data_IF_422198753765
#
_entry.id   IF_422198753765
#
_cell.length_a   1.000
_cell.length_b   1.000
_cell.length_c   1.000
_cell.angle_alpha   90.00
_cell.angle_beta   90.00
_cell.angle_gamma   90.00
#
_symmetry.space_group_name_H-M   'P 1'
#
loop_
_entity.id
_entity.type
_entity.pdbx_description
1 polymer ?
#
# COMPACT_ATOMS: atom_id res chain seq x y z
N UNK A 1 -11.76 3.57 24.35
CA UNK A 1 -10.57 3.94 22.94
C UNK A 1 -11.87 3.71 21.63
N UNK A 2 -11.64 4.73 20.75
CA UNK A 2 -12.85 4.89 19.80
C UNK A 2 -11.50 4.27 18.71
N UNK A 3 -12.58 2.74 18.62
CA UNK A 3 -11.75 2.03 17.40
C UNK A 3 -11.73 3.04 16.15
N UNK A 4 -10.96 2.73 15.33
CA UNK A 4 -11.37 3.43 13.63
C UNK A 4 -11.61 2.76 13.08
N UNK A 5 -12.35 1.55 13.41
CA UNK A 5 -13.72 0.97 12.75
C UNK A 5 -15.02 2.13 13.27
N UNK A 6 -15.13 2.11 14.88
CA UNK A 6 -16.45 3.42 14.73
C UNK A 6 -15.97 4.74 14.28
N UNK A 7 -15.33 5.02 13.73
CA UNK A 7 -14.83 6.30 13.40
C UNK A 7 -15.13 6.71 12.01
N UNK A 8 -15.10 5.48 11.50
CA UNK A 8 -14.66 5.07 9.42
C UNK A 8 -16.55 5.46 9.50
N UNK A 9 -17.19 4.23 10.27
CA UNK A 9 -18.61 3.93 10.03
C UNK A 9 -19.49 5.12 9.90
N UNK A 10 -18.91 5.82 11.30
CA UNK A 10 -19.99 6.59 12.01
C UNK A 10 -20.23 7.99 10.76
N UNK A 11 -18.88 8.59 10.14
CA UNK A 11 -18.04 9.32 9.30
C UNK A 11 -19.70 9.39 8.14
N UNK A 12 -19.14 7.95 7.44
CA UNK A 12 -19.59 7.34 6.28
C UNK A 12 -20.97 7.66 6.77
N UNK A 13 -21.58 6.77 7.66
CA UNK A 13 -22.97 6.44 8.10
C UNK A 13 -23.57 7.99 8.25
N UNK A 14 -23.36 9.08 8.84
CA UNK A 14 -23.35 10.20 9.05
C UNK A 14 -23.65 10.78 7.88
N UNK A 15 -22.40 11.16 7.10
CA UNK A 15 -22.21 11.93 6.16
C UNK A 15 -23.81 11.02 4.75
N UNK A 16 -23.99 9.85 4.91
CA UNK A 16 -24.73 9.44 3.96
C UNK A 16 -26.09 9.29 4.09
N UNK A 17 -26.87 9.56 5.89
CA UNK A 17 -28.01 10.23 6.60
C UNK A 17 -27.93 11.29 5.61
N UNK A 18 -26.65 12.53 5.89
CA UNK A 18 -27.28 14.00 5.52
C UNK A 18 -27.15 14.27 4.13
N UNK A 19 -26.71 13.31 2.96
CA UNK A 19 -27.10 13.31 2.03
C UNK A 19 -28.45 13.29 1.47
N UNK A 20 -28.89 12.06 1.90
CA UNK A 20 -30.37 11.35 1.95
C UNK A 20 -30.99 12.29 2.40
N UNK A 21 -30.91 13.10 3.49
CA UNK A 21 -31.83 14.03 3.58
C UNK A 21 -32.28 14.97 2.81
N UNK A 22 -31.13 15.89 2.49
CA UNK A 22 -31.29 16.90 1.70
C UNK A 22 -31.33 16.42 0.57
N UNK A 23 -31.33 14.99 -0.28
CA UNK A 23 -32.23 14.92 -1.39
C UNK A 23 -33.63 14.66 -1.39
N UNK A 24 -33.98 14.25 -0.44
CA UNK A 24 -35.69 14.18 0.28
C UNK A 24 -35.70 15.60 0.08
N UNK A 25 -35.25 16.52 1.08
CA UNK A 25 -35.84 18.03 1.25
C UNK A 25 -36.13 18.34 -0.37
N UNK A 26 -35.19 18.40 -1.12
CA UNK A 26 -35.05 18.84 -2.15
C UNK A 26 -36.18 18.54 -3.15
N UNK A 27 -36.25 17.36 -3.47
CA UNK A 27 -37.44 16.23 -4.47
C UNK A 27 -38.78 16.93 -3.90
N UNK A 28 -39.15 16.65 -2.06
CA UNK A 28 -40.41 17.31 -1.68
C UNK A 28 -40.56 19.02 -2.22
N UNK A 29 -39.64 20.09 -2.42
CA UNK A 29 -39.68 21.11 -2.83
C UNK A 29 -40.04 21.47 -3.93
N UNK A 30 -39.28 20.87 -5.19
CA UNK A 30 -39.63 20.27 -6.39
C UNK A 30 -40.53 20.01 -6.33
N UNK A 31 -41.84 19.06 -6.09
CA UNK A 31 -42.58 18.50 -6.43
C UNK A 31 -43.69 19.33 -6.16
N UNK A 32 -43.67 20.19 -5.03
CA UNK A 32 -44.61 21.20 -4.86
C UNK A 32 -44.83 22.53 -5.67
N UNK A 33 -43.72 22.80 -6.18
CA UNK A 33 -43.38 23.71 -7.09
C UNK A 33 -43.79 23.15 -8.28
N UNK A 34 -43.31 22.27 -8.78
CA UNK A 34 -44.19 22.00 -10.29
C UNK A 34 -45.64 21.81 -10.37
N UNK A 35 -46.16 20.85 -9.17
CA UNK A 35 -47.53 21.20 -8.74
C UNK A 35 -48.61 22.15 -8.47
N UNK A 36 -47.56 23.24 -7.94
CA UNK A 36 -48.41 24.97 -8.08
C UNK A 36 -48.46 25.56 -9.67
N UNK A 37 -47.42 25.08 -10.05
CA UNK A 37 -47.41 25.59 -11.30
C UNK A 37 -48.65 24.79 -12.75
N UNK A 38 -48.12 24.16 -12.57
CA UNK A 38 -49.23 23.03 -13.45
C UNK A 38 -51.13 23.35 -12.81
N UNK A 39 -51.26 23.48 -11.54
CA UNK A 39 -52.44 23.74 -11.34
C UNK A 39 -52.97 25.24 -11.35
N UNK A 40 -52.03 25.94 -11.72
CA UNK A 40 -52.67 27.60 -11.97
C UNK A 40 -52.73 27.36 -13.25
N UNK A 41 -51.62 26.61 -14.33
CA UNK A 41 -52.30 27.03 -15.57
C UNK A 41 -53.37 26.49 -16.06
N UNK A 42 -53.81 24.87 -15.31
CA UNK A 42 -55.17 24.04 -15.86
C UNK A 42 -56.35 24.97 -14.99
N UNK A 43 -55.87 25.59 -13.93
CA UNK A 43 -57.19 26.17 -13.28
C UNK A 43 -57.76 27.68 -14.15
N UNK A 44 -56.27 28.43 -14.49
CA UNK A 44 -56.65 29.61 -14.71
C UNK A 44 -57.79 29.77 -16.38
N UNK A 45 -57.47 28.24 -16.91
CA UNK A 45 -58.55 28.09 -18.33
C UNK A 45 -59.78 27.90 -17.64
N UNK A 46 -59.99 27.12 -16.93
CA UNK A 46 -61.17 26.14 -16.43
C UNK A 46 -62.38 27.63 -15.93
N UNK A 47 -61.66 28.20 -14.97
CA UNK A 47 -62.20 29.74 -14.45
C UNK A 47 -62.68 30.95 -15.45
N UNK A 48 -61.50 30.76 -16.39
CA UNK A 48 -62.25 31.68 -16.93
C UNK A 48 -63.14 31.42 -18.50
N UNK A 49 -63.29 30.25 -18.52
CA UNK A 49 -64.77 30.05 -19.08
C UNK A 49 -66.27 29.60 -18.10
N UNK A 50 -66.07 29.33 -17.31
CA UNK A 50 -67.31 29.21 -16.32
C UNK A 50 -67.11 30.55 -15.83
N UNK A 51 -66.15 31.79 -15.57
CA UNK A 51 -66.76 33.25 -15.51
C UNK A 51 -67.86 33.88 -16.78
N UNK A 52 -67.37 33.39 -17.45
CA UNK A 52 -67.98 33.91 -18.67
C UNK A 52 -69.53 33.07 -18.52
N UNK A 53 -69.26 32.17 -18.39
CA UNK A 53 -70.74 31.51 -18.67
C UNK A 53 -71.93 31.68 -17.42
N UNK A 54 -71.42 31.68 -16.46
CA UNK A 54 -71.67 33.00 -14.88
C UNK A 54 -72.53 33.98 -15.33
N UNK A 55 -71.85 34.92 -16.14
CA UNK A 55 -71.92 36.18 -16.82
C UNK A 55 -73.17 36.03 -17.43
N UNK A 56 -73.36 35.29 -18.45
CA UNK A 56 -73.96 35.51 -19.85
C UNK A 56 -75.41 34.45 -18.71
N UNK A 57 -75.14 33.86 -17.77
CA UNK A 57 -76.64 33.19 -17.14
C UNK A 57 -77.05 34.06 -16.29
N UNK A 58 -76.17 35.43 -15.95
CA UNK A 58 -77.15 36.55 -15.26
C UNK A 58 -77.92 37.20 -15.68
N UNK A 59 -77.24 37.54 -16.79
CA UNK A 59 -77.76 38.70 -17.84
C UNK A 59 -78.77 38.13 -18.65
N UNK A 60 -79.04 36.86 -19.20
CA UNK A 60 -80.35 36.30 -19.96
C UNK A 60 -81.46 36.19 -18.63
N UNK A 61 -80.56 35.20 -17.07
CA UNK A 61 -82.20 34.63 -16.30
C UNK A 61 -81.92 35.56 -14.99
N UNK A 62 -80.92 36.20 -14.73
CA UNK A 62 -80.77 36.60 -13.42
C UNK A 62 -80.26 36.08 -12.54
N UNK A 63 -80.98 36.78 -11.35
CA UNK A 63 -80.50 35.48 -10.40
C UNK A 63 -80.82 33.84 -10.28
N UNK A 64 -81.79 33.31 -10.76
CA UNK A 64 -82.56 32.24 -11.08
C UNK A 64 -81.26 31.15 -12.27
N UNK A 65 -80.92 31.65 -12.97
CA UNK A 65 -79.70 31.47 -13.70
C UNK A 65 -78.02 31.22 -13.70
N UNK A 66 -78.12 31.85 -12.52
CA UNK A 66 -76.70 32.13 -11.52
C UNK A 66 -77.12 31.33 -10.34
N UNK A 67 -78.13 30.86 -9.59
CA UNK A 67 -78.19 29.78 -8.90
C UNK A 67 -78.18 28.47 -9.43
N UNK A 68 -78.67 28.17 -10.57
CA UNK A 68 -78.75 27.00 -11.47
C UNK A 68 -77.14 26.57 -11.76
N UNK A 69 -76.07 27.23 -12.21
CA UNK A 69 -75.00 27.16 -12.65
C UNK A 69 -74.25 27.32 -11.10
N UNK A 70 -74.42 27.84 -10.34
CA UNK A 70 -73.95 27.74 -8.79
C UNK A 70 -74.45 26.46 -8.47
N UNK A 71 -75.06 25.68 -8.74
CA UNK A 71 -75.80 24.35 -7.49
C UNK A 71 -75.00 23.36 -9.24
N UNK A 72 -75.07 23.39 -9.82
CA UNK A 72 -74.48 22.41 -11.05
C UNK A 72 -72.77 22.54 -10.98
N UNK A 73 -71.90 23.96 -10.43
CA UNK A 73 -70.66 23.64 -10.35
C UNK A 73 -70.19 22.85 -9.11
N UNK A 74 -71.22 23.27 -7.87
CA UNK A 74 -71.54 22.72 -6.45
C UNK A 74 -71.20 21.24 -6.53
N UNK A 75 -72.34 20.58 -7.39
CA UNK A 75 -72.44 19.30 -7.22
C UNK A 75 -71.73 18.20 -8.47
N UNK A 76 -70.98 19.17 -9.18
CA UNK A 76 -70.26 18.46 -10.12
C UNK A 76 -68.54 18.68 -9.52
N UNK A 77 -67.63 19.50 -8.89
CA UNK A 77 -66.48 19.82 -9.13
C UNK A 77 -66.58 20.40 -7.01
N UNK A 78 -67.51 19.98 -6.58
CA UNK A 78 -67.72 20.30 -4.90
C UNK A 78 -66.75 21.60 -4.43
N UNK A 79 -67.11 23.02 -5.74
CA UNK A 79 -66.46 24.24 -5.42
C UNK A 79 -67.35 25.19 -5.13
N UNK A 80 -67.35 25.93 -4.09
CA UNK A 80 -68.04 27.09 -3.86
C UNK A 80 -67.42 28.03 -4.63
N UNK A 81 -68.26 28.75 -5.56
CA UNK A 81 -68.55 30.27 -6.51
C UNK A 81 -69.04 30.99 -5.83
N UNK A 82 -68.92 32.37 -5.60
CA UNK A 82 -69.07 33.79 -6.06
C UNK A 82 -69.18 34.60 -7.12
N UNK A 83 -70.24 34.99 -7.59
CA UNK A 83 -70.71 36.10 -8.36
C UNK A 83 -70.72 37.40 -7.86
N UNK A 84 -70.10 38.11 -8.09
CA UNK A 84 -69.67 39.57 -7.44
C UNK A 84 -70.10 41.02 -8.69
N UNK A 85 -70.31 41.93 -8.09
CA UNK A 85 -70.65 43.00 -9.25
C UNK A 85 -69.12 44.22 -8.79
N UNK A 86 -68.60 44.73 -9.81
CA UNK A 86 -67.33 45.32 -9.59
C UNK A 86 -67.18 46.38 -8.78
N UNK A 87 -67.92 46.80 -7.55
CA UNK A 87 -67.86 46.64 -6.44
C UNK A 87 -66.84 45.64 -5.24
N UNK A 88 -67.36 44.43 -5.77
CA UNK A 88 -67.20 43.46 -4.45
C UNK A 88 -68.59 42.77 -3.55
N UNK A 89 -69.91 43.45 -4.14
CA UNK A 89 -70.72 43.18 -3.71
C UNK A 89 -71.58 41.83 -4.56
N UNK A 90 -71.90 40.65 -3.46
CA UNK A 90 -72.74 39.92 -3.90
C UNK A 90 -73.91 40.15 -4.96
N UNK A 91 -74.03 39.65 -6.29
CA UNK A 91 -75.27 40.06 -7.25
C UNK A 91 -76.36 38.70 -6.79
N UNK A 92 -76.13 37.70 -6.27
CA UNK A 92 -76.90 36.77 -5.72
C UNK A 92 -76.52 35.85 -4.76
N UNK A 93 -76.64 35.18 -3.53
CA UNK A 93 -76.55 33.92 -3.02
C UNK A 93 -76.04 34.53 -2.06
N UNK A 94 -75.14 33.84 -1.25
CA UNK A 94 -74.35 33.81 -0.04
C UNK A 94 -73.26 34.97 0.07
N UNK A 95 -73.04 35.90 1.13
CA UNK A 95 -72.33 36.71 1.60
C UNK A 95 -70.60 35.88 1.42
N UNK A 96 -69.90 36.67 0.66
CA UNK A 96 -68.83 36.42 0.45
C UNK A 96 -68.02 37.15 1.81
N UNK A 97 -67.12 36.16 2.59
CA UNK A 97 -66.59 36.30 3.76
C UNK A 97 -64.80 37.52 3.09
N UNK A 98 -64.26 37.61 4.24
CA UNK A 98 -63.46 38.76 3.56
C UNK A 98 -62.17 38.69 3.01
N UNK A 99 -62.17 37.06 3.21
CA UNK A 99 -60.87 35.96 1.80
C UNK A 99 -61.04 36.59 0.48
N UNK A 100 -62.50 36.07 0.70
CA UNK A 100 -63.05 36.25 -0.97
C UNK A 100 -63.15 37.88 -1.51
N UNK A 101 -63.49 38.75 -0.46
CA UNK A 101 -63.42 40.17 -0.81
C UNK A 101 -62.05 40.70 -1.55
N UNK A 102 -61.55 39.85 -0.33
CA UNK A 102 -59.69 40.50 -0.90
C UNK A 102 -59.10 39.72 -2.05
N UNK A 103 -59.29 38.42 -2.28
CA UNK A 103 -59.06 37.97 -3.49
C UNK A 103 -59.52 39.01 -4.54
N UNK A 104 -61.23 39.33 -5.23
CA UNK A 104 -62.19 39.47 -5.67
C UNK A 104 -61.40 41.01 -5.83
N UNK A 105 -60.88 41.89 -5.02
CA UNK A 105 -60.37 43.22 -5.22
C UNK A 105 -58.71 43.12 -5.62
N UNK A 106 -58.39 41.95 -5.52
CA UNK A 106 -56.65 41.80 -6.12
C UNK A 106 -56.71 41.60 -7.77
N UNK A 107 -57.95 40.65 -7.76
CA UNK A 107 -58.15 40.19 -9.07
C UNK A 107 -58.65 41.29 -10.23
N UNK A 108 -59.19 42.36 -9.83
CA UNK A 108 -59.50 43.62 -10.13
C UNK A 108 -58.61 44.90 -10.90
N UNK A 109 -57.57 44.63 -10.04
CA UNK A 109 -56.29 45.83 -10.13
C UNK A 109 -55.89 44.79 -10.98
N UNK A 110 -55.47 43.52 -10.94
CA UNK A 110 -54.26 43.20 -11.80
C UNK A 110 -54.54 42.82 -13.64
N UNK A 111 -56.25 42.63 -13.48
CA UNK A 111 -56.98 42.16 -14.49
C UNK A 111 -56.59 40.81 -15.05
N UNK A 112 -55.97 39.99 -13.94
CA UNK A 112 -55.09 38.48 -14.65
C UNK A 112 -56.06 37.82 -13.05
N UNK A 113 -55.76 36.53 -13.37
CA UNK A 113 -56.35 35.39 -12.27
C UNK A 113 -55.59 35.72 -11.14
N UNK A 114 -56.23 35.98 -9.90
CA UNK A 114 -55.54 36.15 -8.67
C UNK A 114 -55.55 34.22 -7.77
N UNK A 115 -54.87 34.14 -7.39
CA UNK A 115 -54.59 33.12 -6.73
C UNK A 115 -54.02 33.34 -4.88
N UNK A 116 -54.98 33.52 -4.20
CA UNK A 116 -54.69 33.89 -3.06
C UNK A 116 -54.80 32.43 -2.13
N UNK A 117 -54.22 32.40 -1.22
CA UNK A 117 -54.18 30.96 -0.20
C UNK A 117 -54.38 31.87 1.38
N UNK A 118 -55.28 31.44 2.20
CA UNK A 118 -55.33 32.07 3.63
C UNK A 118 -56.03 31.18 4.16
N UNK A 119 -55.40 30.31 5.33
CA UNK A 119 -56.19 29.65 6.45
C UNK A 119 -56.95 28.37 5.67
N UNK A 120 -55.83 27.63 4.46
CA UNK A 120 -56.24 26.06 4.24
C UNK A 120 -57.06 26.31 3.29
N UNK A 121 -57.56 27.28 3.05
CA UNK A 121 -58.61 28.02 1.85
C UNK A 121 -57.92 28.63 0.18
N UNK A 122 -57.80 27.53 -0.79
CA UNK A 122 -57.79 28.46 -2.03
C UNK A 122 -58.52 29.06 -2.82
N UNK A 123 -58.30 30.25 -2.47
CA UNK A 123 -59.38 30.78 -3.16
C UNK A 123 -58.45 31.83 -4.73
N UNK A 124 -59.65 31.35 -5.14
CA UNK A 124 -58.90 31.88 -7.15
C UNK A 124 -59.60 32.81 -7.08
N UNK A 125 -59.44 34.07 -8.21
CA UNK A 125 -60.65 35.26 -8.18
C UNK A 125 -60.14 35.90 -9.72
N UNK A 126 -61.09 36.07 -10.62
CA UNK A 126 -61.03 36.86 -11.88
C UNK A 126 -62.12 37.58 -11.81
N UNK A 127 -62.11 38.87 -12.89
CA UNK A 127 -62.05 39.93 -13.31
C UNK A 127 -63.24 39.58 -14.63
N UNK A 128 -64.06 39.76 -14.88
CA UNK A 128 -64.33 39.25 -16.41
C UNK A 128 -65.28 40.95 -16.89
N UNK A 129 -65.53 40.82 -18.31
CA UNK A 129 -66.29 42.17 -18.45
C UNK A 129 -66.93 41.55 -20.23
N UNK A 130 -68.10 41.62 -19.44
CA UNK A 130 -69.23 40.83 -21.10
C UNK A 130 -68.87 41.29 -22.07
N UNK A 131 -69.77 41.10 -23.06
CA UNK A 131 -69.95 41.87 -24.70
C UNK A 131 -70.64 42.72 -24.21
N UNK A 132 -71.54 42.79 -23.50
CA UNK A 132 -72.42 44.08 -22.80
C UNK A 132 -71.91 45.11 -22.11
N UNK A 133 -70.63 45.18 -21.82
CA UNK A 133 -69.58 45.80 -21.27
C UNK A 133 -69.35 45.76 -19.87
N UNK A 134 -70.62 44.90 -19.13
CA UNK A 134 -70.61 45.01 -17.49
C UNK A 134 -69.07 43.89 -16.98
N UNK A 135 -68.85 45.03 -16.06
CA UNK A 135 -67.87 44.73 -15.36
C UNK A 135 -68.42 43.28 -14.18
N UNK A 136 -67.87 42.18 -14.07
CA UNK A 136 -68.20 40.96 -13.10
C UNK A 136 -67.29 40.70 -12.09
N UNK A 137 -66.73 40.26 -10.87
CA UNK A 137 -65.40 38.90 -10.76
C UNK A 137 -66.67 37.78 -10.19
N UNK A 138 -65.99 36.99 -10.37
CA UNK A 138 -65.91 35.61 -10.22
C UNK A 138 -64.84 34.90 -9.57
N UNK A 139 -65.36 34.19 -8.39
CA UNK A 139 -64.60 33.91 -7.09
C UNK A 139 -64.76 32.44 -6.91
N UNK A 140 -63.64 31.62 -6.35
CA UNK A 140 -63.81 30.22 -6.65
C UNK A 140 -62.91 30.18 -5.27
N UNK A 141 -63.29 29.33 -4.25
CA UNK A 141 -62.94 28.60 -3.13
C UNK A 141 -62.85 26.94 -3.55
N UNK A 142 -61.79 26.98 -2.99
CA UNK A 142 -61.15 25.28 -3.53
C UNK A 142 -60.91 25.36 -1.61
N UNK A 143 -61.14 23.73 -0.96
CA UNK A 143 -61.11 23.09 -0.03
C UNK A 143 -59.72 22.23 -0.28
N UNK A 144 -58.60 22.67 -0.53
CA UNK A 144 -57.03 21.94 -1.00
C UNK A 144 -57.28 20.73 0.32
N UNK A 145 -56.54 19.69 -0.32
CA UNK A 145 -56.23 18.94 0.66
C UNK A 145 -54.98 19.25 1.25
N UNK A 146 -55.47 19.14 3.12
CA UNK A 146 -53.52 19.28 3.74
C UNK A 146 -52.14 19.30 3.42
N UNK A 147 -51.37 19.99 3.04
CA UNK A 147 -50.39 19.71 2.67
C UNK A 147 -49.57 19.03 3.86
N UNK A 148 -49.53 18.06 3.92
CA UNK A 148 -48.75 17.40 5.12
C UNK A 148 -47.63 16.99 4.36
N UNK A 149 -46.74 18.26 5.41
CA UNK A 149 -44.90 18.31 5.08
C UNK A 149 -44.33 17.23 5.55
N UNK A 150 -44.92 16.12 5.31
CA UNK A 150 -44.71 14.92 5.55
C UNK A 150 -44.85 13.86 5.21
N UNK A 151 -45.33 13.31 3.78
CA UNK A 151 -45.83 12.59 3.56
C UNK A 151 -45.36 10.98 4.39
N UNK A 152 -46.53 10.21 3.79
CA UNK A 152 -46.36 8.52 4.43
C UNK A 152 -45.05 8.33 3.56
N UNK A 153 -45.35 7.91 2.65
CA UNK A 153 -44.70 7.25 1.82
C UNK A 153 -43.24 8.03 1.74
N UNK A 154 -43.15 9.54 2.05
CA UNK A 154 -41.53 9.70 2.69
C UNK A 154 -40.69 9.31 4.05
N UNK A 155 -41.59 8.91 4.72
CA UNK A 155 -40.93 7.91 6.29
C UNK A 155 -40.90 6.80 5.32
N UNK A 156 -41.39 5.70 5.17
CA UNK A 156 -41.15 4.57 4.44
C UNK A 156 -40.03 4.53 4.01
N UNK A 157 -39.89 5.28 2.97
CA UNK A 157 -38.02 5.39 2.21
C UNK A 157 -37.03 5.70 3.34
N UNK A 158 -37.01 6.59 4.11
CA UNK A 158 -36.08 6.63 5.27
C UNK A 158 -35.81 5.66 5.40
N UNK A 159 -37.00 4.56 6.28
CA UNK A 159 -37.19 3.78 6.98
C UNK A 159 -36.63 2.25 6.39
N UNK A 160 -36.65 2.21 5.15
CA UNK A 160 -35.41 1.72 3.84
C UNK A 160 -34.44 2.06 3.95
N UNK A 161 -34.17 3.23 3.48
CA UNK A 161 -32.86 3.59 3.30
C UNK A 161 -31.75 3.93 4.21
N UNK A 162 -32.53 4.15 5.99
CA UNK A 162 -31.51 4.44 6.54
C UNK A 162 -30.30 2.88 6.82
N UNK A 163 -31.30 1.74 7.29
CA UNK A 163 -30.83 0.41 7.29
C UNK A 163 -29.71 0.00 6.32
N UNK A 164 -30.35 0.33 5.33
CA UNK A 164 -28.92 0.22 4.03
C UNK A 164 -27.82 0.09 4.00
N UNK A 165 -27.94 1.71 4.50
CA UNK A 165 -26.99 2.50 4.05
C UNK A 165 -25.74 2.54 5.35
N UNK A 166 -26.71 1.70 6.52
CA UNK A 166 -25.95 1.56 7.84
C UNK A 166 -25.33 0.17 7.49
N UNK A 167 -26.15 -0.70 6.85
CA UNK A 167 -25.33 -2.41 6.46
C UNK A 167 -24.07 -1.64 5.46
N UNK A 168 -24.61 -0.73 4.60
CA UNK A 168 -23.29 -1.15 3.19
C UNK A 168 -22.00 -0.37 4.30
N UNK A 169 -22.38 1.32 4.93
CA UNK A 169 -21.42 1.25 5.72
C UNK A 169 -20.56 0.16 6.21
N UNK A 170 -21.40 -0.18 7.19
CA UNK A 170 -20.58 -1.29 8.51
C UNK A 170 -20.09 -2.68 7.41
N UNK A 171 -20.42 -2.67 6.32
CA UNK A 171 -19.66 -3.61 5.19
C UNK A 171 -17.74 -3.36 5.13
N UNK A 172 -18.29 -1.77 4.36
CA UNK A 172 -17.01 -1.08 4.40
C UNK A 172 -15.91 -0.68 5.11
N UNK A 173 -16.30 -0.13 6.30
CA UNK A 173 -15.52 0.08 7.31
C UNK A 173 -15.18 -1.09 8.16
N UNK A 174 -15.51 -2.35 8.00
CA UNK A 174 -15.46 -3.46 8.54
C UNK A 174 -13.95 -4.23 7.12
N UNK A 175 -14.25 -4.42 5.74
CA UNK A 175 -13.26 -4.77 4.35
C UNK A 175 -11.96 -3.66 4.92
N UNK A 176 -12.36 -2.15 5.10
CA UNK A 176 -11.22 -1.56 5.17
C UNK A 176 -10.09 -1.67 6.42
N UNK A 177 -10.88 -2.26 7.81
CA UNK A 177 -10.08 -1.25 9.09
C UNK A 177 -9.73 -2.92 9.42
N UNK A 178 -10.22 -4.39 8.96
CA UNK A 178 -10.03 -5.27 9.14
C UNK A 178 -8.42 -5.79 8.72
N UNK A 179 -7.93 -5.73 7.80
CA UNK A 179 -6.57 -5.79 7.59
C UNK A 179 -5.51 -4.99 8.05
N UNK A 180 -6.14 -3.46 8.99
CA UNK A 180 -5.08 -2.37 9.33
C UNK A 180 -4.96 -3.16 10.65
N UNK A 181 -5.74 -4.02 11.18
CA UNK A 181 -5.84 -4.09 12.52
C UNK A 181 -4.74 -5.21 12.61
N UNK A 182 -5.10 -5.97 11.40
CA UNK A 182 -4.10 -7.13 11.32
C UNK A 182 -2.46 -6.63 10.97
N UNK A 183 -2.50 -6.25 10.43
CA UNK A 183 -0.97 -5.13 9.94
C UNK A 183 -0.57 -4.63 11.44
N UNK A 184 -1.23 -3.77 12.16
CA UNK A 184 -0.93 -3.57 13.51
C UNK A 184 -0.52 -4.35 14.98
N UNK A 185 -1.49 -6.11 14.44
CA UNK A 185 -1.22 -6.53 15.28
C UNK A 185 0.35 -7.39 15.09
N UNK A 186 -0.02 -7.89 13.66
CA UNK A 186 1.64 -8.61 13.14
C UNK A 186 3.32 -7.42 13.35
N UNK A 187 2.55 -6.48 13.21
CA UNK A 187 3.83 -5.36 13.81
C UNK A 187 4.05 -5.78 15.01
N UNK A 188 3.35 -5.64 15.65
CA UNK A 188 3.34 -5.70 16.94
C UNK A 188 4.05 -6.76 18.01
N UNK A 189 3.96 -8.25 16.95
CA UNK A 189 4.42 -9.37 17.41
C UNK A 189 6.07 -9.44 17.13
N UNK A 190 5.97 -8.80 15.82
CA UNK A 190 7.96 -8.87 15.39
C UNK A 190 8.26 -7.80 16.50
N UNK A 191 7.72 -6.59 16.82
CA UNK A 191 8.89 -5.78 17.57
C UNK A 191 8.39 -6.71 19.24
N UNK A 192 8.15 -7.48 18.72
CA UNK A 192 8.35 -8.09 20.52
C UNK A 192 9.08 -9.37 20.42
N UNK A 193 9.36 -9.43 18.94
CA UNK A 193 10.60 -10.89 18.96
C UNK A 193 10.03 -11.73 18.19
N UNK A 194 8.73 -12.07 18.08
CA UNK A 194 7.60 -13.15 16.99
C UNK A 194 8.35 -12.37 15.63
N UNK A 195 9.45 -12.90 15.55
CA UNK A 195 9.56 -12.69 13.68
C UNK A 195 8.78 -13.71 12.55
N UNK A 196 8.15 -14.27 13.26
CA UNK A 196 7.48 -15.36 12.19
C UNK A 196 6.10 -14.74 11.99
N UNK A 197 5.16 -13.88 12.78
CA UNK A 197 4.51 -13.21 12.68
C UNK A 197 4.24 -12.60 11.36
N UNK A 198 2.74 -12.96 10.61
CA UNK A 198 2.42 -12.04 9.20
C UNK A 198 0.92 -11.76 9.31
N UNK A 199 0.49 -10.93 8.65
CA UNK A 199 -0.39 -10.18 8.50
C UNK A 199 -1.86 -10.80 7.55
N UNK A 200 -1.47 -11.78 7.44
CA UNK A 200 -2.42 -13.48 6.84
C UNK A 200 -2.22 -12.78 5.25
N UNK A 201 -2.47 -14.30 4.49
CA UNK A 201 -2.22 -14.27 3.42
C UNK A 201 -3.60 -14.66 2.45
N UNK A 202 -4.50 -14.24 2.92
CA UNK A 202 -5.76 -14.70 2.59
C UNK A 202 -6.75 -12.88 1.82
N UNK A 203 -5.58 -11.80 2.74
CA UNK A 203 -6.10 -10.48 2.57
C UNK A 203 -4.88 -10.13 1.28
N UNK A 204 -3.74 -10.49 1.35
CA UNK A 204 -2.61 -10.41 0.52
C UNK A 204 -2.98 -10.69 -1.44
N UNK A 205 -4.12 -11.86 -1.36
CA UNK A 205 -4.72 -12.31 -2.51
C UNK A 205 -5.24 -11.31 -3.19
N UNK A 206 -5.63 -10.22 -2.46
CA UNK A 206 -6.92 -9.34 -3.16
C UNK A 206 -5.89 -8.54 -3.63
N UNK A 207 -6.74 -8.57 -5.22
CA UNK A 207 -6.06 -7.26 -6.07
C UNK A 207 -5.72 -5.87 -5.75
N UNK A 208 -6.55 -5.34 -4.17
CA UNK A 208 -6.12 -4.15 -4.32
C UNK A 208 -5.44 -3.19 -3.77
N UNK A 209 -5.31 -2.12 -3.43
CA UNK A 209 -3.95 -1.25 -2.56
C UNK A 209 -3.99 -1.94 -1.38
N UNK A 210 -4.93 -2.82 -0.99
CA UNK A 210 -4.78 -2.99 1.02
C UNK A 210 -4.11 -4.49 0.69
N UNK A 211 -4.92 -4.96 -0.66
CA UNK A 211 -3.79 -6.57 -0.81
C UNK A 211 -2.84 -6.23 -0.49
N UNK A 212 -1.95 -5.28 -1.39
CA UNK A 212 -0.87 -5.51 -2.07
C UNK A 212 0.14 -4.60 -0.47
N UNK A 213 -0.48 -3.83 0.24
CA UNK A 213 -0.02 -3.28 1.46
C UNK A 213 0.50 -4.45 2.20
N UNK A 214 -0.83 -5.32 2.86
CA UNK A 214 -0.05 -6.83 2.99
C UNK A 214 0.58 -7.19 2.74
N UNK A 215 0.82 -7.25 1.11
CA UNK A 215 1.90 -8.36 0.66
C UNK A 215 3.58 -7.80 0.51
N UNK A 216 3.71 -6.54 0.81
CA UNK A 216 4.92 -5.52 0.91
C UNK A 216 5.26 -5.89 2.54
N UNK A 217 4.44 -5.72 3.46
CA UNK A 217 4.25 -6.13 5.03
C UNK A 217 4.79 -7.64 5.77
N UNK A 218 4.58 -8.54 4.82
CA UNK A 218 4.71 -9.92 4.50
C UNK A 218 6.06 -10.36 4.17
N UNK A 219 6.11 -9.38 3.05
CA UNK A 219 7.55 -9.56 2.23
C UNK A 219 8.98 -8.71 3.00
N UNK A 220 8.76 -7.80 3.58
CA UNK A 220 9.03 -7.01 4.22
C UNK A 220 9.69 -7.99 5.34
N UNK A 221 8.66 -8.30 6.22
CA UNK A 221 8.45 -9.70 7.99
C UNK A 221 9.58 -10.46 7.62
N UNK A 222 9.53 -11.43 6.66
CA UNK A 222 9.81 -12.02 5.47
C UNK A 222 11.95 -11.84 5.42
N UNK A 223 11.80 -10.82 5.42
CA UNK A 223 13.45 -10.63 4.99
C UNK A 223 13.89 -10.21 6.29
N UNK A 224 13.35 -9.52 7.02
CA UNK A 224 13.88 -9.26 8.97
C UNK A 224 14.18 -10.53 9.36
N UNK A 225 13.15 -11.54 9.60
CA UNK A 225 13.40 -12.77 9.86
C UNK A 225 14.37 -13.63 9.37
N UNK A 226 14.68 -13.70 8.01
CA UNK A 226 16.43 -13.82 7.42
C UNK A 226 16.97 -13.24 7.98
N UNK A 227 17.17 -11.87 7.64
CA UNK A 227 18.59 -11.45 8.42
C UNK A 227 18.74 -11.12 9.71
N UNK A 228 17.49 -11.34 10.82
CA UNK A 228 17.60 -11.48 12.23
C UNK A 228 18.83 -13.07 12.44
N UNK A 229 17.73 -13.59 11.82
CA UNK A 229 18.14 -15.37 11.99
C UNK A 229 19.91 -15.62 11.73
N UNK A 230 20.06 -15.02 10.38
CA UNK A 230 21.74 -14.92 9.82
C UNK A 230 22.75 -14.37 11.28
N UNK A 231 22.55 -13.10 11.59
CA UNK A 231 22.95 -12.52 12.51
C UNK A 231 22.92 -13.32 13.84
N UNK A 232 21.96 -14.23 14.39
CA UNK A 232 21.92 -14.62 15.73
C UNK A 232 22.88 -16.00 15.05
N UNK A 233 22.56 -16.83 13.99
CA UNK A 233 23.65 -18.11 13.72
C UNK A 233 25.27 -17.11 13.86
N UNK A 234 25.11 -15.84 12.89
CA UNK A 234 26.61 -15.61 13.06
C UNK A 234 27.55 -15.21 14.79
N UNK A 235 26.78 -14.55 15.30
CA UNK A 235 27.13 -14.24 16.72
C UNK A 235 27.12 -15.87 17.29
N UNK A 236 26.40 -17.01 17.35
CA UNK A 236 26.56 -18.26 18.35
C UNK A 236 27.88 -19.09 17.56
N UNK A 237 28.36 -18.91 16.16
CA UNK A 237 29.56 -19.51 15.63
C UNK A 237 30.49 -18.40 15.79
N UNK A 238 30.82 -17.51 16.43
CA UNK A 238 31.22 -16.71 16.56
C UNK A 238 32.04 -16.76 17.77
N UNK A 239 30.61 -16.96 18.74
CA UNK A 239 31.38 -17.47 20.14
C UNK A 239 31.95 -19.00 20.36
N UNK A 240 31.30 -20.16 19.68
CA UNK A 240 31.86 -21.24 19.31
C UNK A 240 33.68 -21.08 19.03
N UNK A 241 33.75 -20.86 17.75
CA UNK A 241 34.80 -20.25 17.83
C UNK A 241 36.03 -19.72 17.76
N UNK A 242 35.59 -18.61 18.98
CA UNK A 242 36.04 -17.90 20.15
C UNK A 242 36.67 -19.20 21.40
N UNK A 243 35.74 -19.69 22.07
CA UNK A 243 35.86 -20.00 22.92
C UNK A 243 36.95 -21.59 23.14
N UNK A 244 37.28 -22.32 22.07
CA UNK A 244 38.15 -23.26 21.73
C UNK A 244 39.53 -22.61 21.52
N UNK A 245 39.78 -21.25 20.89
CA UNK A 245 41.16 -21.00 21.42
C UNK A 245 41.81 -20.52 22.59
N UNK A 246 40.51 -19.86 23.44
CA UNK A 246 40.75 -19.22 24.54
C UNK A 246 41.25 -20.43 25.59
N UNK A 247 40.47 -21.31 25.47
CA UNK A 247 40.24 -22.52 26.10
C UNK A 247 41.88 -23.03 25.94
N UNK A 248 42.55 -23.46 25.07
CA UNK A 248 43.73 -23.57 24.65
C UNK A 248 44.72 -23.20 25.39
N UNK A 249 44.87 -21.88 25.36
CA UNK A 249 45.17 -20.79 25.89
C UNK A 249 45.56 -20.58 27.37
N UNK A 250 44.45 -20.50 27.89
CA UNK A 250 44.19 -21.15 29.73
C UNK A 250 44.91 -22.03 30.14
N UNK A 251 44.62 -23.50 28.99
CA UNK A 251 45.46 -24.50 29.15
C UNK A 251 46.88 -24.18 29.01
N UNK A 252 47.61 -23.98 28.49
CA UNK A 252 48.72 -23.53 27.88
C UNK A 252 49.31 -22.33 28.91
N UNK A 253 49.04 -21.87 29.54
CA UNK A 253 49.21 -20.80 30.61
C UNK A 253 49.22 -21.52 31.65
N UNK A 254 48.16 -22.47 31.95
CA UNK A 254 48.37 -23.24 33.50
C UNK A 254 49.31 -23.82 33.46
N UNK A 255 49.60 -24.80 32.48
CA UNK A 255 51.05 -25.57 32.28
C UNK A 255 52.10 -24.86 32.18
N UNK A 256 52.49 -23.62 31.81
CA UNK A 256 53.27 -22.24 32.20
C UNK A 256 53.62 -22.10 33.12
N UNK A 257 52.71 -22.04 34.33
CA UNK A 257 52.82 -21.99 35.40
C UNK A 257 53.21 -23.23 36.58
N UNK A 258 52.77 -24.00 36.14
CA UNK A 258 53.37 -25.52 36.85
C UNK A 258 54.83 -25.91 36.78
N UNK A 259 55.45 -25.74 35.71
CA UNK A 259 56.97 -26.04 35.81
C UNK A 259 57.61 -24.84 36.26
N UNK A 260 58.81 -25.06 37.27
CA UNK A 260 59.79 -24.63 37.83
C UNK A 260 60.69 -23.71 36.47
N UNK A 261 60.85 -24.22 35.52
CA UNK A 261 61.65 -23.85 34.12
C UNK A 261 60.78 -23.52 33.08
N UNK A 262 61.21 -22.41 32.43
CA UNK A 262 60.25 -21.98 31.43
C UNK A 262 60.20 -22.89 30.55
N UNK A 263 58.94 -23.14 30.02
CA UNK A 263 58.37 -24.33 29.30
C UNK A 263 58.07 -23.59 27.94
N UNK A 264 59.12 -23.41 27.42
CA UNK A 264 59.42 -22.61 26.08
C UNK A 264 58.13 -23.13 24.42
N UNK A 265 57.95 -24.69 25.20
CA UNK A 265 56.82 -24.57 24.33
C UNK A 265 55.53 -24.54 24.70
N UNK A 266 55.63 -24.38 25.72
CA UNK A 266 54.31 -23.52 26.14
C UNK A 266 53.96 -22.51 25.72
N UNK A 267 55.20 -21.19 25.77
CA UNK A 267 55.08 -19.98 25.91
C UNK A 267 54.52 -19.86 23.74
N UNK A 268 55.45 -21.11 23.26
CA UNK A 268 55.05 -20.90 21.44
C UNK A 268 54.10 -21.45 21.32
N UNK A 269 52.92 -22.10 22.28
CA UNK A 269 51.92 -22.08 22.15
C UNK A 269 50.49 -21.32 22.37
N UNK A 270 50.81 -20.31 23.45
CA UNK A 270 50.33 -19.53 23.83
C UNK A 270 50.24 -18.39 22.89
N UNK A 271 51.52 -17.74 22.36
CA UNK A 271 52.15 -16.96 20.69
C UNK A 271 51.04 -17.33 19.69
N UNK A 272 51.31 -18.46 19.57
CA UNK A 272 50.12 -19.36 18.36
C UNK A 272 48.92 -19.13 18.42
N UNK A 273 48.48 -18.97 19.72
CA UNK A 273 47.06 -19.55 20.11
C UNK A 273 46.22 -17.82 19.70
N UNK A 274 47.04 -16.98 20.45
CA UNK A 274 47.04 -15.38 19.96
C UNK A 274 46.97 -14.80 19.06
N UNK A 275 47.81 -15.40 18.08
CA UNK A 275 47.92 -14.77 16.77
C UNK A 275 46.41 -15.62 16.16
N UNK A 276 46.05 -16.38 16.68
CA UNK A 276 45.01 -17.16 15.89
C UNK A 276 43.92 -15.98 15.97
N UNK A 277 43.66 -15.72 17.52
CA UNK A 277 42.61 -15.15 17.78
C UNK A 277 42.85 -13.63 16.95
N UNK A 278 43.91 -12.95 17.26
CA UNK A 278 44.23 -11.60 16.43
C UNK A 278 43.18 -11.84 15.00
N UNK A 279 44.50 -12.56 14.55
CA UNK A 279 43.76 -12.73 12.89
C UNK A 279 41.99 -13.50 12.79
N UNK A 280 41.65 -13.96 13.19
CA UNK A 280 39.81 -14.02 13.69
C UNK A 280 39.41 -12.98 14.00
N UNK A 281 39.73 -11.74 15.14
CA UNK A 281 39.32 -10.87 15.10
C UNK A 281 38.97 -9.61 13.67
N UNK A 282 40.54 -9.35 13.22
CA UNK A 282 40.58 -8.72 11.98
C UNK A 282 39.48 -9.26 11.11
N UNK A 283 39.79 -10.40 10.95
CA UNK A 283 38.01 -11.62 9.43
C UNK A 283 37.35 -10.73 9.99
N UNK A 284 36.66 -10.86 11.23
CA UNK A 284 35.26 -10.21 11.71
C UNK A 284 35.29 -9.31 11.60
N UNK A 285 36.25 -8.20 12.02
CA UNK A 285 36.26 -6.61 11.57
C UNK A 285 35.92 -6.55 9.90
N UNK A 286 36.55 -6.99 9.36
CA UNK A 286 36.88 -7.29 7.75
C UNK A 286 35.09 -7.51 7.53
N UNK A 287 34.60 -8.68 7.63
CA UNK A 287 33.42 -9.54 7.55
C UNK A 287 31.91 -8.02 7.87
N UNK A 288 32.43 -7.75 9.38
CA UNK A 288 31.64 -6.45 9.73
C UNK A 288 31.38 -5.45 8.71
N UNK A 289 32.29 -4.96 8.59
CA UNK A 289 32.38 -3.56 7.48
C UNK A 289 31.90 -3.85 6.43
N UNK A 290 32.06 -4.78 5.31
CA UNK A 290 31.04 -5.45 4.27
C UNK A 290 29.80 -5.45 4.56
N UNK A 291 29.48 -6.02 5.63
CA UNK A 291 27.97 -6.07 5.64
C UNK A 291 27.22 -4.68 6.30
N UNK A 292 27.73 -4.00 6.56
CA UNK A 292 27.27 -2.61 7.38
C UNK A 292 27.39 -1.62 6.09
N UNK A 293 28.01 -2.03 4.77
CA UNK A 293 28.21 -0.77 3.78
C UNK A 293 26.80 -0.52 3.42
N UNK A 294 26.75 0.31 3.69
CA UNK A 294 25.44 0.82 3.12
C UNK A 294 25.37 1.47 1.91
N UNK A 295 26.86 1.94 1.30
CA UNK A 295 27.28 2.44 0.01
C UNK A 295 27.98 1.74 -0.49
N UNK A 296 28.35 1.80 -2.00
CA UNK A 296 29.04 1.07 -2.27
C UNK A 296 30.35 1.45 -2.41
N UNK A 297 32.01 0.96 -1.97
CA UNK A 297 32.86 1.66 -1.71
C UNK A 297 33.23 2.27 -3.09
N UNK A 298 34.12 3.43 -2.98
CA UNK A 298 34.56 4.62 -3.71
C UNK A 298 35.77 3.42 -4.77
N UNK A 299 35.23 3.10 -6.39
CA UNK A 299 35.52 2.49 -7.44
C UNK A 299 36.52 3.07 -8.07
N UNK A 300 37.64 2.64 -8.82
CA UNK A 300 38.66 3.44 -9.56
C UNK A 300 38.87 2.09 -10.70
N UNK A 301 39.62 2.66 -11.52
CA UNK A 301 39.83 1.69 -12.63
C UNK A 301 41.41 1.12 -11.97
N UNK A 302 41.01 -0.33 -11.92
CA UNK A 302 41.86 -1.69 -11.67
C UNK A 302 42.64 -2.41 -13.04
N UNK A 303 43.89 -2.77 -13.12
CA UNK A 303 43.96 -3.34 -13.77
C UNK A 303 43.97 -4.67 -13.14
N UNK A 304 43.70 -5.78 -13.24
CA UNK A 304 43.43 -7.10 -12.89
C UNK A 304 44.79 -8.28 -13.28
N UNK A 305 45.33 -7.47 -14.36
CA UNK A 305 46.59 -8.40 -14.77
C UNK A 305 47.35 -8.01 -13.24
N UNK A 306 47.43 -6.71 -12.93
CA UNK A 306 48.75 -6.13 -11.91
C UNK A 306 48.23 -6.83 -10.70
N UNK A 307 46.95 -6.42 -10.35
CA UNK A 307 46.65 -6.98 -9.19
C UNK A 307 46.35 -8.39 -8.86
N UNK A 308 46.26 -9.47 -9.79
CA UNK A 308 46.69 -10.76 -9.62
C UNK A 308 48.23 -11.17 -9.64
N UNK A 309 49.15 -10.31 -10.50
CA UNK A 309 50.55 -10.38 -10.24
C UNK A 309 50.95 -9.94 -9.02
N UNK A 310 50.41 -9.10 -8.26
CA UNK A 310 50.85 -8.58 -6.80
C UNK A 310 50.00 -9.69 -5.90
N UNK A 311 49.21 -10.30 -6.05
CA UNK A 311 48.78 -10.98 -5.06
C UNK A 311 49.34 -12.40 -5.26
N UNK A 312 49.55 -12.76 -6.64
CA UNK A 312 50.93 -14.04 -6.60
C UNK A 312 52.01 -13.90 -6.04
N UNK A 313 52.57 -12.90 -5.92
CA UNK A 313 53.97 -12.48 -5.49
C UNK A 313 53.71 -12.23 -3.82
N UNK A 314 52.73 -12.13 -3.20
CA UNK A 314 52.41 -12.17 -1.88
C UNK A 314 52.72 -14.07 -1.59
N UNK A 315 51.59 -14.39 -2.13
CA UNK A 315 51.63 -15.93 -1.70
C UNK A 315 52.28 -16.94 -2.25
N UNK A 316 53.44 -16.58 -3.01
CA UNK A 316 54.29 -17.41 -3.75
C UNK A 316 54.96 -18.55 -2.25
N UNK A 317 55.63 -17.76 -1.55
CA UNK A 317 56.15 -18.12 -0.36
C UNK A 317 55.36 -19.22 0.39
N UNK A 318 53.81 -19.03 0.72
CA UNK A 318 53.13 -19.69 1.21
C UNK A 318 52.91 -20.94 0.21
N UNK A 319 52.80 -21.28 -1.15
CA UNK A 319 52.72 -21.76 -2.06
C UNK A 319 53.92 -22.87 -2.23
N UNK A 320 55.20 -22.41 -2.05
CA UNK A 320 56.81 -22.72 -2.14
C UNK A 320 56.52 -23.39 -0.65
N UNK A 321 56.39 -22.90 0.22
CA UNK A 321 55.97 -24.18 1.94
C UNK A 321 55.63 -25.53 1.35
N UNK A 322 54.00 -25.42 0.63
CA UNK A 322 53.70 -26.35 0.15
C UNK A 322 53.94 -27.42 -0.46
N UNK A 323 54.94 -27.11 -1.27
CA UNK A 323 55.52 -27.53 -2.46
C UNK A 323 54.54 -27.75 -3.84
N UNK A 324 53.94 -26.56 -4.03
CA UNK A 324 53.13 -26.35 -4.99
C UNK A 324 53.33 -25.11 -5.87
N UNK A 325 52.82 -24.77 -7.04
CA UNK A 325 53.05 -23.42 -8.00
C UNK A 325 51.87 -22.63 -8.50
N UNK A 326 52.09 -21.52 -8.59
CA UNK A 326 50.63 -20.94 -9.04
C UNK A 326 50.84 -20.70 -10.84
N UNK A 327 50.02 -21.00 -11.49
CA UNK A 327 50.40 -20.52 -13.04
C UNK A 327 48.80 -19.44 -13.20
N UNK A 328 49.46 -18.03 -13.93
CA UNK A 328 48.87 -17.29 -14.26
C UNK A 328 48.66 -17.57 -15.41
N UNK A 329 47.04 -17.23 -16.54
CA UNK A 329 47.51 -16.67 -18.00
C UNK A 329 46.12 -16.05 -18.33
N UNK A 330 46.14 -15.53 -18.51
CA UNK A 330 45.39 -14.29 -19.21
C UNK A 330 45.60 -13.79 -20.49
N UNK A 331 45.04 -13.71 -21.46
CA UNK A 331 45.14 -13.58 -23.12
C UNK A 331 45.12 -12.09 -23.35
N UNK A 332 44.71 -11.20 -22.53
CA UNK A 332 45.11 -9.60 -22.18
C UNK A 332 44.59 -8.90 -20.77
N UNK A 333 45.22 -8.07 -20.60
CA UNK A 333 44.86 -7.08 -19.67
C UNK A 333 43.34 -6.72 -19.68
N UNK A 334 42.33 -6.78 -18.02
CA UNK A 334 41.18 -6.11 -17.98
C UNK A 334 41.19 -4.91 -17.61
N UNK A 335 40.47 -4.13 -17.46
CA UNK A 335 40.64 -2.73 -16.39
C UNK A 335 38.77 -3.07 -16.01
N UNK A 336 38.53 -2.79 -14.69
CA UNK A 336 37.68 -2.87 -14.37
C UNK A 336 37.36 -1.74 -13.24
N UNK A 337 36.22 -1.08 -13.18
CA UNK A 337 36.05 -0.12 -11.93
C UNK A 337 35.59 -1.01 -10.43
N UNK A 338 37.14 -0.90 -9.96
CA UNK A 338 36.93 -1.49 -8.38
C UNK A 338 37.66 -0.83 -7.23
N UNK A 339 36.81 -1.22 -5.94
CA UNK A 339 38.03 -0.68 -4.67
C UNK A 339 38.96 -1.64 -4.66
N UNK A 340 40.65 -1.14 -5.22
CA UNK A 340 41.58 -2.22 -5.08
C UNK A 340 41.57 -3.08 -3.76
N UNK A 341 41.98 -2.73 -2.89
CA UNK A 341 41.72 -3.21 -1.69
C UNK A 341 40.81 -4.23 -0.84
N UNK A 342 39.46 -4.02 -1.41
CA UNK A 342 38.35 -5.06 -1.69
C UNK A 342 38.84 -6.22 -2.07
N UNK A 343 38.73 -5.84 -3.53
CA UNK A 343 39.34 -6.72 -4.71
C UNK A 343 40.47 -7.79 -4.49
N UNK A 344 41.66 -6.99 -3.52
CA UNK A 344 42.90 -7.77 -3.61
C UNK A 344 42.54 -8.78 -2.05
N UNK A 345 41.57 -8.19 -1.34
CA UNK A 345 41.02 -9.04 -0.02
C UNK A 345 40.38 -10.24 -0.86
N UNK A 346 39.61 -10.15 -1.95
CA UNK A 346 38.56 -11.43 -2.05
C UNK A 346 39.11 -12.23 -2.80
N UNK A 347 40.35 -11.70 -3.84
CA UNK A 347 40.95 -12.82 -4.83
C UNK A 347 42.09 -13.17 -3.47
N UNK A 348 42.86 -13.47 -3.26
CA UNK A 348 43.68 -13.22 -1.84
C UNK A 348 43.48 -14.24 -0.82
N UNK A 349 41.94 -14.68 -0.43
CA UNK A 349 41.30 -15.35 0.50
C UNK A 349 40.98 -16.71 -0.67
N UNK A 350 40.57 -16.32 -2.02
CA UNK A 350 40.33 -17.26 -2.80
C UNK A 350 41.39 -18.27 -3.15
N UNK A 351 42.63 -17.36 -3.78
CA UNK A 351 44.04 -17.76 -4.10
C UNK A 351 44.61 -18.75 -2.87
N UNK A 352 44.48 -18.18 -1.52
CA UNK A 352 45.09 -18.93 -0.24
C UNK A 352 44.20 -19.85 0.43
N UNK A 353 42.88 -20.14 -0.59
CA UNK A 353 42.22 -21.64 -0.38
C UNK A 353 42.59 -22.50 -1.39
N UNK A 354 43.23 -22.13 -2.64
CA UNK A 354 43.45 -23.14 -3.66
C UNK A 354 44.60 -23.63 -3.19
N UNK A 355 45.65 -22.94 -3.08
CA UNK A 355 46.98 -23.70 -2.19
C UNK A 355 46.98 -24.23 -1.00
N UNK A 356 46.15 -23.88 -0.02
CA UNK A 356 45.67 -24.33 0.98
C UNK A 356 45.11 -26.10 0.79
N UNK A 357 44.57 -26.56 -0.48
CA UNK A 357 43.48 -27.74 -0.90
C UNK A 357 44.15 -28.71 -1.85
N UNK A 358 45.43 -27.51 -2.77
CA UNK A 358 45.65 -28.20 -4.09
C UNK A 358 46.79 -29.26 -3.05
N UNK A 359 46.97 -30.65 -4.02
CA UNK A 359 47.65 -31.32 -3.97
C UNK A 359 49.06 -31.00 -4.03
N UNK A 360 50.57 -31.45 -2.96
CA UNK A 360 51.64 -31.77 -3.64
C UNK A 360 52.25 -31.47 -4.92
N UNK A 361 53.30 -30.67 -5.24
CA UNK A 361 53.59 -31.02 -6.80
C UNK A 361 52.43 -30.44 -7.73
N UNK A 362 51.51 -30.10 -7.48
CA UNK A 362 50.81 -29.49 -8.66
C UNK A 362 50.64 -27.99 -8.37
N UNK A 363 49.98 -27.63 -9.44
CA UNK A 363 49.59 -25.99 -9.58
C UNK A 363 48.26 -25.84 -9.42
N UNK A 364 48.06 -24.53 -8.61
CA UNK A 364 46.68 -23.91 -8.85
C UNK A 364 46.72 -22.70 -10.14
N UNK A 365 45.80 -22.90 -10.95
CA UNK A 365 45.87 -22.37 -12.34
C UNK A 365 44.80 -21.72 -11.96
N UNK A 366 45.11 -19.88 -12.30
CA UNK A 366 44.33 -18.57 -12.27
C UNK A 366 44.43 -18.19 -13.85
N UNK A 367 43.12 -18.26 -14.17
CA UNK A 367 42.55 -17.66 -15.60
C UNK A 367 42.02 -16.30 -15.47
N UNK A 368 41.88 -15.34 -16.83
CA UNK A 368 40.90 -14.39 -16.61
C UNK A 368 40.49 -14.11 -17.86
N UNK A 369 39.37 -13.99 -18.17
CA UNK A 369 38.86 -14.27 -19.84
C UNK A 369 37.50 -13.49 -19.70
N UNK A 370 37.50 -12.58 -20.84
CA UNK A 370 36.17 -12.05 -20.88
C UNK A 370 34.75 -13.43 -21.40
N UNK A 371 34.14 -12.98 -20.82
CA UNK A 371 32.45 -13.56 -21.41
C UNK A 371 31.89 -12.67 -22.33
N UNK A 372 31.65 -13.40 -23.46
CA UNK A 372 31.24 -13.24 -24.64
C UNK A 372 29.09 -13.22 -24.72
N UNK A 373 28.84 -14.04 -23.95
CA UNK A 373 27.47 -14.33 -23.92
C UNK A 373 26.43 -13.33 -22.89
N UNK A 374 27.31 -12.92 -22.46
CA UNK A 374 26.44 -11.97 -21.16
C UNK A 374 25.81 -10.66 -21.29
N UNK A 375 25.33 -9.69 -21.58
CA UNK A 375 24.98 -8.29 -21.43
C UNK A 375 24.72 -8.05 -20.08
N UNK A 376 25.34 -6.88 -18.95
CA UNK A 376 26.57 -6.48 -19.66
C UNK A 376 27.83 -7.24 -19.31
N UNK A 377 29.15 -7.06 -20.49
CA UNK A 377 30.52 -7.71 -20.44
C UNK A 377 31.02 -7.65 -19.04
N UNK A 378 31.17 -9.18 -18.91
CA UNK A 378 31.61 -9.71 -17.90
C UNK A 378 33.14 -9.89 -17.92
N UNK A 379 34.08 -9.84 -17.18
CA UNK A 379 35.19 -10.77 -17.03
C UNK A 379 35.03 -11.65 -15.82
N UNK A 380 35.51 -13.18 -16.23
CA UNK A 380 35.46 -14.35 -15.22
C UNK A 380 37.08 -14.55 -15.14
N UNK A 381 36.87 -14.44 -14.08
CA UNK A 381 38.66 -14.85 -13.02
C UNK A 381 37.95 -16.47 -12.29
N UNK A 382 38.90 -17.50 -13.17
CA UNK A 382 38.95 -19.13 -12.44
C UNK A 382 40.01 -19.13 -11.70
N UNK A 383 39.94 -19.70 -10.57
CA UNK A 383 40.66 -20.22 -9.87
C UNK A 383 40.67 -21.67 -9.64
N UNK A 384 41.32 -22.14 -9.94
CA UNK A 384 41.28 -23.68 -10.05
C UNK A 384 42.15 -24.58 -9.41
N UNK A 385 42.15 -25.83 -8.36
CA UNK A 385 42.86 -26.18 -7.21
C UNK A 385 43.06 -27.87 -7.66
N UNK A 386 43.98 -28.68 -7.64
CA UNK A 386 43.93 -30.15 -7.39
C UNK A 386 43.68 -30.56 -6.62
N UNK A 387 42.87 -30.46 -5.62
CA UNK A 387 42.75 -31.08 -4.50
C UNK A 387 41.76 -32.37 -4.41
N UNK A 388 40.92 -32.55 -3.41
CA UNK A 388 40.12 -33.79 -3.29
C UNK A 388 38.63 -33.19 -4.00
N UNK A 389 38.37 -32.00 -4.43
CA UNK A 389 37.00 -31.84 -4.62
C UNK A 389 35.93 -31.44 -3.44
N UNK A 390 34.72 -31.01 -3.40
CA UNK A 390 33.28 -30.87 -2.16
C UNK A 390 32.48 -31.59 -2.53
N UNK A 391 31.75 -32.55 -1.86
CA UNK A 391 30.52 -33.06 -2.03
C UNK A 391 29.97 -31.72 -2.64
N UNK A 392 28.76 -31.99 -4.23
CA UNK A 392 27.97 -31.29 -4.69
C UNK A 392 27.11 -30.59 -3.81
N UNK A 393 26.35 -31.28 -2.89
CA UNK A 393 25.49 -30.99 -1.82
C UNK A 393 26.03 -29.38 -1.31
N UNK A 394 27.29 -29.24 -0.81
CA UNK A 394 28.25 -28.76 0.29
C UNK A 394 28.39 -27.45 -0.48
N UNK A 395 28.77 -27.70 -2.12
CA UNK A 395 29.41 -26.76 -2.98
C UNK A 395 29.04 -25.32 -2.47
N UNK A 396 27.22 -24.73 -2.03
CA UNK A 396 26.73 -23.27 -1.65
C UNK A 396 26.68 -23.26 -0.18
N UNK A 397 27.73 -24.40 0.33
CA UNK A 397 27.87 -24.35 1.76
C UNK A 397 28.99 -23.28 2.21
N UNK A 398 30.07 -23.21 1.26
CA UNK A 398 31.11 -23.22 0.86
C UNK A 398 31.55 -21.67 1.34
N UNK A 399 30.45 -20.63 1.43
CA UNK A 399 30.31 -19.36 1.29
C UNK A 399 29.59 -18.79 2.41
N UNK A 400 29.15 -19.84 3.22
CA UNK A 400 28.62 -19.68 4.52
C UNK A 400 29.75 -19.17 5.45
N UNK A 401 29.70 -18.58 6.55
CA UNK A 401 30.60 -18.35 7.75
C UNK A 401 30.56 -19.38 8.19
N UNK A 402 32.05 -19.28 8.79
CA UNK A 402 32.89 -20.54 9.78
C UNK A 402 32.07 -21.75 9.05
N UNK A 403 32.08 -21.63 7.69
CA UNK A 403 31.47 -23.15 7.35
C UNK A 403 33.14 -24.24 6.69
N UNK A 404 33.19 -25.44 7.39
CA UNK A 404 34.32 -26.28 7.04
C UNK A 404 33.47 -27.55 6.81
N UNK A 405 34.09 -28.66 5.37
CA UNK A 405 33.56 -29.69 5.22
C UNK A 405 34.21 -31.03 6.52
N UNK A 406 35.27 -30.96 7.13
CA UNK A 406 35.63 -31.82 7.88
C UNK A 406 36.20 -31.00 8.95
N UNK A 407 35.60 -31.21 10.10
CA UNK A 407 35.99 -30.36 11.37
C UNK A 407 36.94 -31.53 12.02
N UNK A 408 37.46 -32.50 12.15
CA UNK A 408 38.34 -33.31 12.33
C UNK A 408 39.76 -33.11 11.98
N UNK A 409 39.83 -32.76 10.57
CA UNK A 409 40.72 -32.24 9.84
C UNK A 409 41.81 -30.77 9.99
N UNK A 410 40.68 -30.31 10.31
CA UNK A 410 40.29 -28.88 10.51
C UNK A 410 42.07 -28.85 11.29
N UNK A 411 41.86 -28.93 12.25
CA UNK A 411 43.17 -28.77 13.27
C UNK A 411 44.38 -28.88 13.01
N UNK A 412 44.19 -29.25 12.11
CA UNK A 412 46.13 -29.24 11.31
C UNK A 412 46.22 -28.07 10.10
N UNK A 413 45.21 -27.99 9.64
CA UNK A 413 45.30 -27.15 8.35
C UNK A 413 44.54 -25.57 8.47
N UNK A 414 44.83 -25.13 9.73
CA UNK A 414 44.56 -23.10 9.85
C UNK A 414 43.60 -22.45 9.24
N UNK A 415 42.49 -22.41 9.44
CA UNK A 415 41.86 -21.58 8.79
C UNK A 415 40.45 -21.85 9.41
N UNK A 416 39.59 -20.41 9.83
CA UNK A 416 38.49 -19.90 10.62
C UNK A 416 37.31 -20.06 9.50
N UNK A 417 37.36 -20.17 8.55
CA UNK A 417 36.31 -20.58 7.48
C UNK A 417 35.52 -19.19 6.94
N UNK A 418 36.42 -17.75 6.56
CA UNK A 418 35.73 -16.93 7.02
C UNK A 418 36.01 -15.82 5.30
N UNK A 419 36.54 -16.60 5.05
CA UNK A 419 37.82 -16.37 4.08
C UNK A 419 37.43 -16.12 2.66
N UNK A 420 36.57 -17.12 2.19
CA UNK A 420 35.27 -17.53 1.42
C UNK A 420 33.85 -16.86 1.07
N UNK A 421 33.89 -16.47 2.56
CA UNK A 421 32.55 -15.07 3.04
C UNK A 421 33.07 -14.12 2.28
N UNK A 422 34.31 -13.49 3.13
CA UNK A 422 35.02 -12.08 2.60
C UNK A 422 34.88 -12.20 1.11
N UNK A 423 35.30 -13.08 0.19
CA UNK A 423 35.93 -13.21 -1.41
C UNK A 423 34.32 -13.06 -1.52
N UNK A 424 33.01 -13.58 -1.36
CA UNK A 424 31.80 -13.78 -1.84
C UNK A 424 31.01 -12.17 -1.65
N UNK A 425 31.29 -11.12 -0.05
CA UNK A 425 30.86 -9.80 0.21
C UNK A 425 31.11 -8.95 -0.77
N UNK A 426 32.54 -9.05 -0.72
CA UNK A 426 33.84 -8.08 -1.56
C UNK A 426 32.81 -8.27 -2.87
N UNK A 427 32.96 -9.32 -3.71
CA UNK A 427 32.60 -9.55 -5.32
C UNK A 427 31.13 -9.14 -5.20
N UNK A 428 30.63 -9.25 -4.59
CA UNK A 428 29.10 -8.48 -4.36
C UNK A 428 28.88 -7.17 -4.39
N UNK A 429 29.92 -6.40 -3.77
CA UNK A 429 29.68 -4.78 -3.50
C UNK A 429 30.21 -4.32 -5.10
N UNK A 430 31.26 -4.99 -5.62
CA UNK A 430 31.45 -4.76 -7.05
C UNK A 430 30.40 -4.74 -8.27
N UNK A 431 29.50 -5.69 -7.14
CA UNK A 431 28.39 -5.53 -8.93
C UNK A 431 28.32 -7.20 -9.36
N UNK A 432 29.40 -7.82 -8.79
CA UNK A 432 29.34 -9.44 -9.53
C UNK A 432 29.07 -10.94 -8.46
N UNK A 433 29.22 -11.37 -9.22
CA UNK A 433 28.95 -12.85 -8.45
C UNK A 433 30.37 -13.83 -8.64
N UNK A 434 30.43 -14.89 -7.57
CA UNK A 434 31.44 -15.82 -7.41
C UNK A 434 30.51 -17.34 -6.91
N UNK A 435 31.27 -18.22 -7.77
CA UNK A 435 30.24 -19.88 -8.06
C UNK A 435 31.44 -20.46 -7.72
N UNK A 436 31.31 -21.53 -7.07
CA UNK A 436 31.97 -23.02 -6.74
C UNK A 436 31.67 -24.03 -7.76
N UNK A 437 32.22 -24.80 -8.53
CA UNK A 437 32.37 -26.26 -8.70
C UNK A 437 33.44 -26.89 -8.85
N UNK A 438 33.33 -28.16 -9.54
CA UNK A 438 34.03 -29.06 -9.32
C UNK A 438 34.84 -29.82 -10.51
N UNK A 439 35.97 -29.41 -10.92
CA UNK A 439 36.46 -30.02 -12.13
C UNK A 439 36.22 -31.44 -12.36
N UNK A 440 36.09 -31.75 -13.74
CA UNK A 440 35.79 -33.23 -13.84
C UNK A 440 37.07 -33.95 -13.84
N UNK A 441 38.03 -33.04 -13.63
CA UNK A 441 39.61 -33.98 -13.03
C UNK A 441 39.81 -34.55 -11.76
N UNK A 442 39.15 -33.41 -10.95
CA UNK A 442 39.08 -33.15 -9.62
C UNK A 442 39.83 -31.62 -9.40
N UNK A 443 39.85 -31.80 -8.28
CA UNK A 443 39.64 -29.98 -7.26
C UNK A 443 38.60 -29.18 -7.29
N UNK A 444 38.35 -28.28 -7.09
CA UNK A 444 37.80 -26.97 -7.09
C UNK A 444 37.97 -26.01 -8.05
N UNK A 445 36.88 -25.24 -8.57
CA UNK A 445 37.12 -24.42 -9.41
C UNK A 445 36.10 -23.29 -9.03
N UNK A 446 36.62 -22.21 -8.53
CA UNK A 446 36.13 -20.67 -8.15
C UNK A 446 36.37 -19.62 -9.07
N UNK A 447 34.82 -19.45 -9.76
CA UNK A 447 34.16 -18.92 -10.56
C UNK A 447 34.16 -17.28 -9.83
N UNK A 448 34.63 -15.96 -10.17
CA UNK A 448 34.43 -14.85 -10.18
C UNK A 448 34.08 -13.77 -11.25
N UNK A 449 32.93 -13.87 -11.26
CA UNK A 449 32.47 -12.45 -12.38
C UNK A 449 32.65 -11.58 -11.90
N UNK A 450 32.61 -10.42 -12.97
CA UNK A 450 32.90 -8.65 -12.40
C UNK A 450 32.48 -8.30 -14.15
N UNK A 451 31.42 -6.59 -13.71
CA UNK A 451 31.51 -6.57 -14.75
C UNK A 451 32.59 -5.43 -14.99
N UNK A 452 32.94 -5.83 -16.19
CA UNK A 452 33.73 -4.40 -17.22
C UNK A 452 33.43 -3.31 -17.43
N UNK A 453 34.02 -2.47 -16.66
CA UNK A 453 34.00 -1.16 -17.31
C UNK A 453 33.78 -1.00 -18.54
N UNK A 454 32.53 -0.42 -19.20
CA UNK A 454 32.53 0.40 -20.52
C UNK A 454 33.12 1.22 -20.31
N UNK A 455 34.53 1.49 -20.95
CA UNK A 455 35.46 2.60 -21.49
C UNK A 455 34.82 3.90 -22.29
#
# INVERSE_FOLDING_TARGET
MRSLFFKIFFSFWVSTILIISILALTAETRRSADLHESWRNMFSGVISVNAYTFAQAYENQGCAGLEQQQKSLEETIHLQSFFLDDNGNPLCGQLPNAVVKDAANRASASGTVDFTGADRRRVIAKRIVTAAGHPYRFVVTLSGPEIRFFSWAALQRLMIAVPISGLVCFVLARYLTAPITRLRTAAQLIAQGDLSARAGNKTARSGDEVGQLVGDFNHMAERLEILIGAQQRLIRDISHELRSPLTRLVLALGLARQIEAPNQAALDRIEKETERLNEMIERLLTLSRLESATEPPPKAPVSLTELIETIIADVEIEAKMRNCSIQYVAPRDYTIAANFELLRSALENVMRNAIRYTREGTAVEVTAERTHSTSPMEVVIRVRDHGPGVPEAELQNLFRPFYRLDAARAQHTGGVGLGLTIAERAVKLHGGSIQASNANTGGLVLEIHLPLSTG
#
